data_IF_126790899841
#
_entry.id   IF_126790899841
#
_cell.length_a   1.000
_cell.length_b   1.000
_cell.length_c   1.000
_cell.angle_alpha   90.00
_cell.angle_beta   90.00
_cell.angle_gamma   90.00
#
_symmetry.space_group_name_H-M   'P 1'
#
loop_
_entity.id
_entity.type
_entity.pdbx_description
1 polymer ?
#
# COMPACT_ATOMS: atom_id res chain seq x y z
N UNK A 1 -9.26 -16.30 17.59
CA UNK A 1 -8.45 -17.18 16.74
C UNK A 1 -7.31 -16.22 16.34
N UNK A 2 -6.84 -15.88 15.94
CA UNK A 2 -5.47 -14.86 15.69
C UNK A 2 -6.06 -14.28 14.44
N UNK A 3 -6.29 -13.12 14.11
CA UNK A 3 -7.22 -12.34 12.30
C UNK A 3 -5.47 -12.59 12.06
N UNK A 4 -5.30 -13.04 11.16
CA UNK A 4 -4.17 -13.09 9.94
C UNK A 4 -3.40 -11.82 10.00
N UNK A 5 -2.05 -11.82 10.62
CA UNK A 5 -0.98 -10.05 10.42
C UNK A 5 -0.93 -10.37 8.75
N UNK A 6 -1.63 -10.33 7.77
CA UNK A 6 -1.49 -10.39 6.39
C UNK A 6 -1.13 -8.72 6.06
N UNK A 7 -1.89 -7.74 7.10
CA UNK A 7 -1.36 -6.21 6.78
C UNK A 7 -0.32 -5.92 7.22
N UNK A 8 0.34 -6.23 7.83
CA UNK A 8 1.85 -5.82 8.84
C UNK A 8 2.47 -5.56 7.53
N UNK A 9 3.03 -4.34 7.77
CA UNK A 9 4.07 -3.91 6.54
C UNK A 9 5.61 -4.47 6.66
N UNK A 10 5.92 -4.63 5.52
CA UNK A 10 7.68 -5.96 5.77
C UNK A 10 8.24 -5.21 5.79
N UNK A 11 8.31 -3.90 5.59
CA UNK A 11 9.64 -3.14 5.53
C UNK A 11 9.66 -2.04 6.79
N UNK A 12 8.86 -1.93 7.99
CA UNK A 12 8.68 -1.45 9.15
C UNK A 12 8.19 -1.90 10.27
N UNK A 13 7.65 -3.47 10.13
CA UNK A 13 6.78 -4.14 11.00
C UNK A 13 5.91 -3.58 11.73
N UNK A 14 5.63 -2.26 11.73
CA UNK A 14 4.77 -1.37 12.99
C UNK A 14 3.39 -0.82 11.80
N UNK A 15 3.76 -0.70 10.85
CA UNK A 15 2.58 -0.22 10.20
C UNK A 15 1.82 -0.55 9.62
N UNK A 16 0.40 -0.70 9.38
CA UNK A 16 -0.50 -1.26 8.75
C UNK A 16 -0.30 -1.08 7.19
N UNK A 17 -0.59 -2.67 6.01
CA UNK A 17 -0.73 -2.19 4.54
C UNK A 17 -2.16 -1.41 3.89
N UNK A 18 -3.01 -0.06 3.94
CA UNK A 18 -3.72 -0.14 3.47
C UNK A 18 -4.19 0.21 2.04
N UNK A 19 -5.57 0.08 1.85
CA UNK A 19 -5.59 0.21 0.45
C UNK A 19 -6.01 1.52 0.00
N UNK A 20 -5.82 2.06 -0.77
CA UNK A 20 -6.30 3.86 -1.56
C UNK A 20 -7.60 4.32 -1.05
N UNK A 21 -8.31 3.40 -0.49
CA UNK A 21 -9.61 3.75 -0.32
C UNK A 21 -9.96 4.14 1.00
N UNK A 22 -8.31 3.34 2.33
CA UNK A 22 -8.41 3.41 3.22
C UNK A 22 -7.52 4.46 3.30
N UNK A 23 -6.99 5.25 2.67
CA UNK A 23 -5.96 6.54 2.96
C UNK A 23 -6.82 7.74 3.07
N UNK A 24 -6.50 8.98 3.81
CA UNK A 24 -6.87 10.04 3.96
C UNK A 24 -6.75 11.07 2.88
N UNK A 25 -7.09 11.66 2.55
CA UNK A 25 -7.17 12.73 1.38
C UNK A 25 -5.32 13.52 1.54
N UNK A 26 -4.60 13.86 2.91
CA UNK A 26 -3.09 14.02 2.64
C UNK A 26 -2.42 13.27 2.61
N UNK A 27 -3.03 11.89 2.83
CA UNK A 27 -2.29 10.41 2.93
C UNK A 27 -2.59 10.08 1.14
N UNK A 28 -3.48 10.30 0.67
CA UNK A 28 -3.11 10.11 -1.05
C UNK A 28 -2.59 11.18 -1.37
N UNK A 29 -2.12 12.38 -1.31
CA UNK A 29 -1.40 13.33 -1.63
C UNK A 29 -0.14 12.94 -1.64
N UNK A 30 0.25 12.27 -0.47
CA UNK A 30 1.70 11.79 -0.73
C UNK A 30 2.08 10.49 -2.18
N UNK A 31 1.22 9.84 -1.47
CA UNK A 31 1.16 8.38 -2.68
C UNK A 31 1.36 9.25 -4.21
N UNK A 32 0.48 10.17 -4.29
CA UNK A 32 0.59 11.29 -5.73
C UNK A 32 2.19 12.11 -5.85
N UNK A 33 2.66 12.37 -4.99
CA UNK A 33 4.10 12.51 -4.85
C UNK A 33 5.23 11.27 -5.32
N UNK A 34 4.46 10.50 -4.72
CA UNK A 34 5.49 9.55 -4.98
C UNK A 34 5.96 9.04 -6.35
N UNK A 35 7.32 8.55 -6.94
CA UNK A 35 7.59 8.29 -8.14
C UNK A 35 6.39 7.13 -8.29
N UNK A 36 5.84 6.82 -9.44
CA UNK A 36 5.18 5.68 -9.31
C UNK A 36 6.14 4.60 -10.00
N UNK A 37 6.03 3.02 -9.10
CA UNK A 37 7.33 2.23 -9.11
C UNK A 37 7.61 1.84 -10.24
N UNK A 38 6.17 2.06 -11.88
CA UNK A 38 6.47 1.27 -12.67
C UNK A 38 5.91 2.12 -14.33
N UNK A 39 5.66 3.06 -13.69
CA UNK A 39 5.17 4.29 -15.30
C UNK A 39 3.24 4.08 -14.82
N UNK A 40 2.68 2.76 -13.99
CA UNK A 40 1.27 2.65 -13.71
C UNK A 40 1.02 3.70 -13.19
N UNK A 41 -0.49 4.48 -13.51
CA UNK A 41 -1.06 5.54 -13.50
C UNK A 41 -1.77 5.43 -11.80
N UNK A 42 -2.35 6.44 -11.35
CA UNK A 42 -2.34 6.81 -9.62
C UNK A 42 -3.68 5.48 -9.84
N UNK A 43 -4.63 5.56 -10.70
CA UNK A 43 -6.08 4.55 -10.73
C UNK A 43 -5.37 2.96 -10.32
N UNK A 44 -4.36 2.59 -11.77
CA UNK A 44 -4.31 1.23 -11.39
C UNK A 44 -3.79 1.31 -9.99
N UNK A 45 -2.65 1.86 -9.06
CA UNK A 45 -2.05 2.02 -8.31
C UNK A 45 -3.11 1.26 -7.03
N UNK A 46 -3.89 2.78 -7.15
CA UNK A 46 -5.10 2.59 -6.08
C UNK A 46 -6.53 0.81 -6.23
N UNK A 47 -6.36 0.60 -7.13
CA UNK A 47 -7.07 -0.43 -7.31
C UNK A 47 -6.29 -1.84 -6.90
N UNK A 48 -4.67 -1.93 -7.19
CA UNK A 48 -3.94 -3.14 -7.07
C UNK A 48 -3.04 -3.03 -5.74
N UNK A 49 -2.54 -1.95 -5.69
CA UNK A 49 -1.45 -1.56 -4.46
C UNK A 49 -1.54 -1.04 -2.99
N UNK A 50 -1.30 -1.38 -2.13
CA UNK A 50 -1.45 -0.96 -0.94
C UNK A 50 -0.35 -0.19 -0.18
N UNK A 51 -0.51 0.76 0.94
CA UNK A 51 0.67 1.64 1.09
C UNK A 51 0.73 1.20 2.93
N UNK A 52 1.83 1.58 3.32
CA UNK A 52 2.16 1.91 4.68
C UNK A 52 2.21 3.63 5.13
N UNK A 53 1.10 4.16 5.51
CA UNK A 53 1.49 5.78 5.85
C UNK A 53 2.41 5.78 6.62
N UNK A 54 3.03 4.73 7.71
CA UNK A 54 4.33 5.25 8.44
C UNK A 54 5.67 5.24 7.55
N UNK A 55 5.97 4.72 6.65
CA UNK A 55 6.98 4.22 5.65
C UNK A 55 6.89 4.47 4.49
N UNK A 56 5.65 4.38 3.76
CA UNK A 56 5.35 4.82 2.27
C UNK A 56 5.61 3.79 1.28
N UNK A 57 6.05 2.69 2.31
CA UNK A 57 6.13 1.35 1.27
C UNK A 57 4.76 0.58 0.70
N UNK A 58 5.15 0.89 -0.78
CA UNK A 58 3.78 0.32 -1.87
C UNK A 58 4.01 -1.49 -1.85
N UNK A 59 3.14 -2.35 -1.50
CA UNK A 59 2.90 -3.31 -1.49
C UNK A 59 1.69 -3.75 -2.85
N UNK A 60 2.49 -3.86 -3.85
CA UNK A 60 1.19 -4.91 -4.83
C UNK A 60 0.79 -6.06 -4.36
N UNK A 61 -0.44 -6.31 -4.42
CA UNK A 61 -1.16 -7.80 -4.01
C UNK A 61 -0.84 -8.36 -5.45
N UNK A 62 0.22 -8.92 -5.53
CA UNK A 62 0.79 -10.08 -6.40
C UNK A 62 0.11 -11.10 -5.69
N UNK A 63 -0.82 -12.09 -6.41
CA UNK A 63 -1.02 -13.41 -5.87
C UNK A 63 -0.23 -13.92 -6.05
N UNK A 64 0.70 -14.64 -4.93
CA UNK A 64 1.81 -15.49 -4.68
C UNK A 64 1.30 -16.56 -5.64
N UNK A 65 1.77 -16.80 -6.67
CA UNK A 65 1.47 -18.14 -7.60
C UNK A 65 2.41 -18.87 -6.57
N UNK A 66 2.12 -20.50 -6.12
CA UNK A 66 2.13 -21.08 -5.63
C UNK A 66 1.78 -22.23 -6.60
#
# INVERSE_FOLDING_TARGET
MSESNQNTCPRCGAGRLRAWRELSDEEREVVRRLPASAGQTLDERAARHRWCTRCWYEATDTPRQA
#
